data_IF_131527847388
#
_entry.id   IF_131527847388
#
_cell.length_a   1.000
_cell.length_b   1.000
_cell.length_c   1.000
_cell.angle_alpha   90.00
_cell.angle_beta   90.00
_cell.angle_gamma   90.00
#
_symmetry.space_group_name_H-M   'P 1'
#
loop_
_entity.id
_entity.type
_entity.pdbx_description
1 polymer ?
#
# COMPACT_ATOMS: atom_id res chain seq x y z
N UNK A 1 10.35 9.85 -7.04
CA UNK A 1 9.81 10.57 -8.20
C UNK A 1 10.13 11.39 -9.19
N UNK A 2 11.17 13.04 -8.77
CA UNK A 2 11.35 13.69 -9.12
C UNK A 2 13.33 13.40 -9.53
N UNK A 3 13.71 12.15 -9.25
CA UNK A 3 14.76 11.80 -10.04
C UNK A 3 14.77 10.90 -10.93
N UNK A 4 13.39 9.88 -10.97
CA UNK A 4 13.13 9.38 -12.09
C UNK A 4 12.66 9.87 -12.92
N UNK A 5 11.74 11.33 -13.07
CA UNK A 5 11.58 11.71 -13.81
C UNK A 5 12.46 12.18 -14.54
N UNK A 6 13.87 12.48 -14.06
CA UNK A 6 14.86 13.14 -15.16
C UNK A 6 15.88 11.55 -15.93
N UNK A 7 14.92 10.70 -15.93
CA UNK A 7 15.98 9.50 -16.57
C UNK A 7 15.18 9.04 -18.15
N UNK A 8 15.94 8.28 -18.64
CA UNK A 8 15.69 8.42 -20.12
C UNK A 8 14.45 7.22 -20.16
N UNK A 9 12.79 7.74 -20.92
CA UNK A 9 12.24 6.91 -20.55
C UNK A 9 12.28 5.13 -21.62
N UNK A 10 13.67 5.74 -22.65
CA UNK A 10 13.50 4.16 -22.89
C UNK A 10 14.29 2.92 -22.53
N UNK A 11 15.34 3.70 -21.59
CA UNK A 11 15.68 2.72 -20.33
C UNK A 11 14.78 2.37 -19.63
N UNK A 12 14.42 3.19 -18.66
CA UNK A 12 13.63 3.39 -17.54
C UNK A 12 11.89 3.99 -17.89
N UNK A 13 11.19 2.73 -18.09
CA UNK A 13 9.85 3.30 -18.55
C UNK A 13 8.85 3.72 -17.32
N UNK A 14 9.01 3.37 -15.95
CA UNK A 14 8.54 4.61 -15.26
C UNK A 14 8.57 5.72 -15.16
N UNK A 15 9.81 6.60 -16.07
CA UNK A 15 10.53 7.57 -15.76
C UNK A 15 9.11 8.33 -16.36
N UNK A 16 8.43 7.98 -17.88
CA UNK A 16 7.00 8.32 -18.03
C UNK A 16 5.70 8.65 -17.00
N UNK A 17 5.74 7.93 -15.99
CA UNK A 17 4.99 7.95 -15.29
C UNK A 17 5.31 9.05 -14.02
N UNK A 18 6.02 9.12 -14.04
CA UNK A 18 7.14 10.10 -12.79
C UNK A 18 6.97 11.62 -13.65
N UNK A 19 7.18 11.70 -14.41
CA UNK A 19 7.28 13.10 -15.02
C UNK A 19 6.03 13.01 -15.35
N UNK A 20 5.01 12.44 -15.51
CA UNK A 20 3.37 12.87 -15.81
C UNK A 20 2.60 13.13 -13.92
N UNK A 21 3.67 12.67 -13.19
CA UNK A 21 3.18 12.95 -11.85
C UNK A 21 3.91 13.73 -11.12
N UNK A 22 4.41 14.38 -11.07
CA UNK A 22 5.94 15.50 -10.87
C UNK A 22 5.24 16.88 -9.82
N UNK A 23 4.18 16.89 -11.11
CA UNK A 23 3.02 18.26 -11.14
C UNK A 23 2.35 17.99 -10.07
N UNK A 24 1.57 16.41 -9.68
CA UNK A 24 0.51 16.32 -9.43
C UNK A 24 0.78 15.58 -7.62
N UNK A 25 1.64 15.38 -7.16
CA UNK A 25 2.15 15.05 -5.76
C UNK A 25 1.87 16.37 -4.83
N UNK A 26 0.49 15.91 -3.94
CA UNK A 26 0.49 16.55 -2.97
C UNK A 26 -0.06 16.03 -1.49
N UNK A 27 -0.18 16.16 -0.30
CA UNK A 27 -0.39 16.03 0.66
C UNK A 27 -1.85 15.04 0.50
N UNK A 28 -2.48 15.49 -0.40
CA UNK A 28 -3.82 15.50 -0.21
C UNK A 28 -4.28 13.53 -1.01
N UNK A 29 -2.53 13.55 -2.08
CA UNK A 29 -2.86 12.35 -2.99
C UNK A 29 -2.44 11.37 -2.30
N UNK A 30 -1.64 11.30 -1.31
CA UNK A 30 -1.05 10.35 -0.49
C UNK A 30 -1.71 10.11 0.89
N UNK A 31 -2.16 11.06 1.69
CA UNK A 31 -2.35 11.13 2.62
C UNK A 31 -3.59 9.90 3.46
N UNK A 32 -4.45 9.67 2.40
CA UNK A 32 -5.47 8.27 2.60
C UNK A 32 -4.68 7.08 2.60
N UNK A 33 -3.47 6.73 1.73
CA UNK A 33 -2.54 5.85 1.36
C UNK A 33 -2.08 5.61 2.95
N UNK A 34 -1.24 6.94 3.09
CA UNK A 34 -0.47 6.66 4.19
C UNK A 34 -1.36 6.28 5.00
N UNK A 35 -2.35 6.50 5.81
CA UNK A 35 -2.85 6.39 7.05
C UNK A 35 -3.54 4.89 6.63
N UNK A 36 -4.11 4.53 5.56
CA UNK A 36 -4.27 3.34 5.46
C UNK A 36 -3.40 2.31 5.49
N UNK A 37 -2.01 2.44 5.49
CA UNK A 37 -0.83 1.70 5.38
C UNK A 37 -0.55 1.26 6.72
N UNK A 38 -0.57 1.57 7.72
CA UNK A 38 -0.61 1.22 9.34
C UNK A 38 -2.45 -0.33 9.62
N UNK A 39 -2.82 -0.08 8.86
CA UNK A 39 -3.95 -0.94 8.67
C UNK A 39 -4.15 -2.19 8.20
N UNK A 40 -3.02 -2.56 7.13
CA UNK A 40 -2.78 -3.19 6.38
C UNK A 40 -3.01 -3.46 5.28
N UNK A 41 -3.53 -1.51 4.34
CA UNK A 41 -3.49 -1.71 2.91
C UNK A 41 -2.97 -2.45 2.03
N UNK A 42 -3.40 -3.32 0.82
CA UNK A 42 -3.27 -3.78 -0.06
C UNK A 42 -2.47 -2.83 -1.09
N UNK A 43 -1.27 -3.04 -1.82
CA UNK A 43 -0.81 -2.61 -3.09
C UNK A 43 -2.13 -2.22 -4.36
N UNK A 44 -3.20 -3.01 -4.30
CA UNK A 44 -4.25 -2.80 -5.11
C UNK A 44 -5.28 -1.74 -4.37
N UNK A 45 -5.31 -2.08 -2.97
CA UNK A 45 -5.84 -0.53 -2.21
C UNK A 45 -5.20 0.82 -2.13
N UNK A 46 -3.80 0.49 -1.80
CA UNK A 46 -3.56 1.59 -2.16
C UNK A 46 -3.70 2.19 -3.78
N UNK A 47 -3.37 1.69 -4.93
CA UNK A 47 -3.48 2.14 -6.17
C UNK A 47 -4.94 2.87 -6.51
N UNK A 48 -5.57 1.94 -5.89
CA UNK A 48 -7.20 2.64 -5.77
C UNK A 48 -7.38 3.49 -5.20
N UNK A 49 -6.44 4.17 -3.86
CA UNK A 49 -6.74 5.64 -3.46
C UNK A 49 -6.26 6.37 -4.32
N UNK A 50 -4.99 6.20 -4.47
CA UNK A 50 -4.33 7.24 -5.19
C UNK A 50 -5.11 7.36 -6.63
N UNK A 51 -5.46 6.43 -7.22
CA UNK A 51 -6.21 6.45 -8.28
C UNK A 51 -7.17 7.73 -8.65
N UNK A 52 -8.10 7.38 -7.37
CA UNK A 52 -9.66 8.05 -6.68
C UNK A 52 -9.12 9.31 -7.00
N UNK A 53 -8.33 9.75 -5.97
CA UNK A 53 -7.36 11.04 -6.18
C UNK A 53 -6.75 11.78 -7.78
N UNK A 54 -5.73 11.15 -8.09
CA UNK A 54 -6.08 11.31 -9.82
C UNK A 54 -7.10 11.65 -10.44
N UNK A 55 -8.06 11.25 -10.38
CA UNK A 55 -9.24 11.72 -11.21
C UNK A 55 -9.81 12.86 -10.62
N UNK A 56 -9.59 13.11 -9.32
CA UNK A 56 -10.36 13.91 -9.01
C UNK A 56 -9.66 15.47 -9.57
N UNK A 57 -8.26 15.40 -9.47
CA UNK A 57 -7.55 16.07 -10.07
C UNK A 57 -7.39 16.65 -11.51
N UNK A 58 -8.49 15.61 -12.40
CA UNK A 58 -8.14 15.47 -13.74
C UNK A 58 -7.25 15.42 -14.60
N UNK A 59 -6.03 15.18 -14.07
CA UNK A 59 -4.52 14.93 -14.41
C UNK A 59 -4.23 14.35 -15.87
N UNK A 60 -4.97 13.25 -16.18
CA UNK A 60 -4.96 12.45 -17.34
C UNK A 60 -6.54 12.21 -17.96
N UNK A 61 -6.22 11.73 -19.28
CA UNK A 61 -6.77 11.97 -20.27
C UNK A 61 -7.28 10.38 -20.46
N UNK A 62 -6.70 9.56 -20.88
CA UNK A 62 -7.15 8.21 -20.66
C UNK A 62 -6.86 7.33 -19.49
N UNK A 63 -7.59 6.63 -19.63
CA UNK A 63 -7.91 5.11 -17.97
C UNK A 63 -6.43 4.33 -18.07
N UNK A 64 -5.63 3.95 -19.21
CA UNK A 64 -4.76 3.45 -19.44
C UNK A 64 -3.47 4.26 -18.57
N UNK A 65 -3.29 5.11 -19.03
CA UNK A 65 -2.40 6.70 -18.30
C UNK A 65 -2.15 6.88 -17.14
N UNK A 66 -4.06 7.03 -16.51
CA UNK A 66 -4.48 6.62 -14.63
C UNK A 66 -3.87 5.77 -14.29
N UNK A 67 -3.91 4.73 -14.46
CA UNK A 67 -3.68 3.59 -14.35
C UNK A 67 -2.25 3.40 -14.05
N UNK A 68 -1.49 3.35 -14.76
CA UNK A 68 0.21 2.93 -14.58
C UNK A 68 0.58 3.89 -14.01
N UNK A 69 0.15 5.07 -13.99
CA UNK A 69 0.54 6.09 -13.15
C UNK A 69 0.10 5.90 -11.33
N UNK A 70 -1.28 5.76 -11.32
CA UNK A 70 -1.80 5.14 -9.95
C UNK A 70 -0.87 3.94 -9.78
N UNK A 71 -0.38 3.24 -10.28
CA UNK A 71 0.55 1.92 -9.79
C UNK A 71 1.88 2.81 -9.23
N UNK A 72 2.65 3.45 -10.44
CA UNK A 72 3.85 3.72 -9.87
C UNK A 72 3.83 4.44 -8.71
N UNK A 73 2.90 5.31 -9.11
CA UNK A 73 2.67 6.17 -7.16
C UNK A 73 2.68 5.67 -6.00
N UNK A 74 1.43 4.52 -6.29
CA UNK A 74 0.87 3.82 -4.83
C UNK A 74 2.24 3.08 -4.77
N UNK A 75 2.99 2.50 -5.55
CA UNK A 75 4.33 1.74 -5.06
C UNK A 75 5.70 2.56 -4.64
N UNK A 76 5.86 3.41 -5.45
CA UNK A 76 6.68 4.85 -4.71
C UNK A 76 6.30 5.46 -3.29
N UNK A 77 5.36 5.04 -3.11
CA UNK A 77 4.74 5.80 -1.73
C UNK A 77 4.81 4.57 -1.02
N UNK A 78 4.57 3.15 -0.79
CA UNK A 78 4.49 2.02 -0.07
C UNK A 78 6.06 2.12 0.28
N UNK A 79 6.90 1.94 -0.74
CA UNK A 79 8.43 1.93 -0.53
C UNK A 79 8.99 3.05 0.07
N UNK A 80 8.71 4.18 -0.12
CA UNK A 80 9.01 5.26 1.24
C UNK A 80 8.36 5.14 2.14
N UNK A 81 7.27 4.82 2.86
CA UNK A 81 6.81 4.60 3.72
C UNK A 81 8.16 3.47 4.61
N UNK A 82 7.95 2.47 3.89
CA UNK A 82 9.03 0.91 4.19
C UNK A 82 10.09 1.68 4.66
N UNK A 83 10.89 2.36 3.85
CA UNK A 83 12.28 3.13 4.12
C UNK A 83 11.85 4.53 5.45
N UNK A 84 11.07 4.95 5.26
CA UNK A 84 11.12 6.03 6.89
C UNK A 84 10.80 5.22 8.01
N UNK A 85 9.96 3.91 7.67
CA UNK A 85 9.82 3.37 9.20
C UNK A 85 10.16 1.98 9.05
N UNK A 86 11.67 1.75 9.30
CA UNK A 86 12.35 0.53 8.73
C UNK A 86 11.95 -0.68 9.85
N UNK A 87 11.79 0.29 11.43
CA UNK A 87 11.84 -0.92 12.32
C UNK A 87 10.42 -1.06 12.53
N UNK A 88 9.03 -0.46 12.46
CA UNK A 88 8.03 -0.86 12.22
C UNK A 88 7.48 -1.72 11.52
N UNK A 89 7.88 -1.62 10.03
CA UNK A 89 7.61 -2.37 9.20
C UNK A 89 8.59 -3.97 9.33
N UNK A 90 9.44 -3.64 10.22
CA UNK A 90 10.16 -5.01 10.49
C UNK A 90 8.93 -5.87 11.89
N UNK A 91 8.85 -5.10 12.55
CA UNK A 91 7.59 -5.77 13.39
C UNK A 91 6.13 -6.26 12.63
N UNK A 92 5.87 -5.36 11.84
CA UNK A 92 4.96 -5.58 10.89
C UNK A 92 4.68 -6.88 10.22
N UNK A 93 5.94 -7.23 9.61
CA UNK A 93 6.65 -8.50 8.94
C UNK A 93 6.24 -9.57 9.79
N UNK A 94 7.43 -9.73 11.41
CA UNK A 94 7.33 -10.16 12.16
C UNK A 94 5.70 -11.13 12.91
N UNK A 95 4.97 -9.74 13.14
CA UNK A 95 3.53 -10.79 13.38
C UNK A 95 2.78 -11.02 12.44
N UNK A 96 2.92 -10.99 11.10
CA UNK A 96 2.40 -11.01 9.79
C UNK A 96 2.84 -13.08 9.77
N UNK A 97 4.44 -12.95 9.94
CA UNK A 97 5.13 -14.48 9.90
C UNK A 97 4.55 -15.28 11.20
N UNK A 98 4.19 -15.03 12.13
CA UNK A 98 3.80 -15.67 13.01
C UNK A 98 2.60 -15.80 13.31
N UNK A 99 1.37 -14.78 12.71
CA UNK A 99 0.25 -15.58 12.23
C UNK A 99 0.04 -16.63 10.83
N UNK A 100 1.27 -16.30 9.63
CA UNK A 100 1.13 -17.76 9.01
C UNK A 100 1.31 -19.00 9.79
N UNK A 101 2.21 -19.10 10.79
CA UNK A 101 2.14 -20.19 11.07
C UNK A 101 1.25 -20.58 12.16
N UNK A 102 0.66 -19.92 12.55
CA UNK A 102 -0.26 -19.90 13.98
C UNK A 102 -1.56 -20.73 12.79
N UNK A 103 -1.85 -20.07 11.59
CA UNK A 103 -2.89 -20.39 10.70
C UNK A 103 -2.89 -21.62 10.35
N UNK A 104 -1.43 -21.82 9.66
CA UNK A 104 -1.24 -23.11 9.18
C UNK A 104 -1.08 -24.20 10.17
N UNK A 105 -1.25 -24.36 11.49
CA UNK A 105 -1.43 -25.55 12.31
C UNK A 105 -3.26 -25.09 12.44
N UNK A 106 -3.62 -24.84 11.86
CA UNK A 106 -5.30 -23.75 11.75
C UNK A 106 -5.81 -23.95 12.95
N UNK A 107 -5.09 -22.84 13.57
CA UNK A 107 -5.48 -22.12 14.68
C UNK A 107 -5.51 -20.55 14.69
N UNK A 108 -6.58 -20.15 15.43
CA UNK A 108 -7.06 -18.57 15.58
C UNK A 108 -5.70 -18.21 15.61
N UNK A 109 -5.68 -16.71 15.19
CA UNK A 109 -4.07 -16.05 16.17
C UNK A 109 -5.21 -15.32 17.22
N UNK A 110 -4.77 -15.44 18.33
CA UNK A 110 -5.04 -14.94 19.39
C UNK A 110 -4.39 -14.57 21.03
N UNK A 111 -4.25 -13.40 21.34
CA UNK A 111 -3.46 -12.77 22.21
C UNK A 111 -4.46 -12.05 23.67
N UNK A 112 -4.05 -11.89 24.84
CA UNK A 112 -4.54 -11.05 25.93
C UNK A 112 -3.78 -9.61 26.02
N UNK A 113 -4.56 -8.53 25.90
CA UNK A 113 -4.67 -7.28 26.29
C UNK A 113 -3.68 -6.98 27.51
N UNK A 114 -2.87 -5.61 27.60
CA UNK A 114 -1.85 -5.00 28.72
C UNK A 114 -3.08 -4.87 29.79
N UNK A 115 -4.71 -4.64 29.27
CA UNK A 115 -5.52 -4.64 30.52
C UNK A 115 -6.28 -5.91 30.85
N UNK A 116 -5.69 -7.61 30.31
CA UNK A 116 -6.53 -8.59 30.57
C UNK A 116 -7.42 -8.65 29.49
N UNK A 117 -7.72 -8.41 28.70
CA UNK A 117 -8.77 -8.49 27.75
C UNK A 117 -8.35 -9.39 27.14
N UNK A 118 -8.96 -11.21 26.76
CA UNK A 118 -8.40 -11.68 25.76
C UNK A 118 -9.39 -11.48 24.19
N UNK A 119 -8.26 -11.57 23.17
CA UNK A 119 -8.92 -11.27 22.11
C UNK A 119 -8.52 -12.26 20.50
N UNK A 120 -9.39 -12.58 19.73
CA UNK A 120 -9.19 -13.27 19.00
C UNK A 120 -9.95 -12.91 17.66
N UNK A 121 -8.63 -13.83 16.84
CA UNK A 121 -9.26 -13.37 15.04
C UNK A 121 -9.89 -14.69 14.69
N UNK A 122 -11.47 -14.05 14.40
CA UNK A 122 -12.30 -15.09 14.00
C UNK A 122 -12.54 -15.58 12.59
N UNK A 123 -11.12 -15.40 11.94
CA UNK A 123 -11.33 -15.12 10.37
C UNK A 123 -10.88 -17.00 10.21
N UNK A 124 -11.93 -17.47 9.71
CA UNK A 124 -12.40 -18.78 9.26
C UNK A 124 -13.17 -19.07 8.18
N UNK A 125 -12.31 -20.16 7.00
CA UNK A 125 -13.58 -19.79 6.18
C UNK A 125 -14.37 -21.05 6.51
N UNK A 126 -15.67 -20.79 5.89
CA UNK A 126 -17.05 -21.10 6.19
C UNK A 126 -16.89 -22.02 5.39
N UNK A 127 -17.29 -23.29 5.56
CA UNK A 127 -17.86 -24.41 5.60
C UNK A 127 -18.92 -24.17 4.49
N UNK A 128 -18.85 -24.14 3.19
CA UNK A 128 -20.94 -23.86 2.42
C UNK A 128 -20.95 -25.28 2.22
N UNK A 129 -21.89 -25.71 2.63
CA UNK A 129 -22.87 -26.92 2.58
C UNK A 129 -23.68 -27.05 1.19
#
# INVERSE_FOLDING_TARGET
MQTDAQNDPAVFPNAIHARQLVNQVDRKLVKQTVMASVYGVTSVGARNQIRKRLKECRAFNHGWELFAASDYAARTTLTALGEMFPAAHGVMSWLGDCAKIIASENQPVGWTTPLGLPVVQPYCKREQH
#
